data_IF_746777437374
#
_entry.id   IF_746777437374
#
_cell.length_a   1.000
_cell.length_b   1.000
_cell.length_c   1.000
_cell.angle_alpha   90.00
_cell.angle_beta   90.00
_cell.angle_gamma   90.00
#
_symmetry.space_group_name_H-M   'P 1'
#
loop_
_entity.id
_entity.type
_entity.pdbx_description
1 polymer ?
#
# COMPACT_ATOMS: atom_id res chain seq x y z
N UNK A 1 15.25 0.61 21.49
CA UNK A 1 13.76 -0.67 21.27
C UNK A 1 12.59 -0.36 21.70
N UNK A 2 11.64 -0.81 20.34
CA UNK A 2 10.08 -0.58 20.25
C UNK A 2 9.75 -1.86 21.54
N UNK A 3 8.94 -1.44 22.62
CA UNK A 3 8.26 -2.83 23.36
C UNK A 3 7.66 -4.08 22.74
N UNK A 4 7.65 -5.14 23.31
CA UNK A 4 7.19 -5.72 22.43
C UNK A 4 5.81 -6.25 22.80
N UNK A 5 5.51 -5.94 21.61
CA UNK A 5 3.99 -5.79 20.85
C UNK A 5 3.70 -5.95 19.52
N UNK A 6 2.37 -6.13 19.00
CA UNK A 6 1.85 -6.52 17.33
C UNK A 6 2.13 -5.27 16.86
N UNK A 7 2.80 -5.05 15.87
CA UNK A 7 2.57 -3.47 15.53
C UNK A 7 1.54 -3.18 14.30
N UNK A 8 1.37 -2.26 13.34
CA UNK A 8 1.14 -2.08 12.36
C UNK A 8 1.65 -0.87 12.01
N UNK A 9 2.86 -1.13 10.64
CA UNK A 9 3.39 -0.32 10.23
C UNK A 9 3.10 0.24 9.02
N UNK A 10 3.14 1.57 8.90
CA UNK A 10 2.46 2.40 7.39
C UNK A 10 4.13 2.39 6.90
N UNK A 11 4.22 2.49 5.47
CA UNK A 11 5.17 2.48 5.28
C UNK A 11 5.27 3.49 3.56
N UNK A 12 5.87 4.30 3.01
CA UNK A 12 6.06 4.95 2.33
C UNK A 12 6.95 3.94 0.92
N UNK A 13 6.29 4.47 -0.32
CA UNK A 13 7.00 3.80 -1.74
C UNK A 13 8.32 3.53 -1.92
N UNK A 14 9.22 4.18 -0.97
CA UNK A 14 10.85 3.73 -1.12
C UNK A 14 10.75 2.58 -0.59
N UNK A 15 10.18 2.31 0.58
CA UNK A 15 10.66 1.49 1.34
C UNK A 15 9.77 0.06 1.05
N UNK A 16 8.63 -0.17 0.31
CA UNK A 16 7.78 -1.02 0.51
C UNK A 16 8.10 -1.50 -0.88
N UNK A 17 8.52 -3.18 -0.33
CA UNK A 17 8.33 -3.91 -1.38
C UNK A 17 7.82 -5.46 -0.86
N UNK A 18 7.28 -6.33 -1.71
CA UNK A 18 6.58 -7.28 -1.63
C UNK A 18 7.44 -8.57 -0.31
N UNK A 19 8.61 -8.64 -0.24
CA UNK A 19 9.20 -9.73 0.34
C UNK A 19 9.60 -8.80 1.83
N UNK A 20 9.35 -7.88 1.98
CA UNK A 20 9.81 -6.92 2.96
C UNK A 20 8.29 -6.71 4.07
N UNK A 21 7.48 -6.86 3.23
CA UNK A 21 5.80 -6.96 3.77
C UNK A 21 5.98 -8.64 4.11
N UNK A 22 5.93 -9.58 3.29
CA UNK A 22 5.83 -10.90 3.89
C UNK A 22 6.84 -10.72 5.19
N UNK A 23 8.18 -10.48 5.17
CA UNK A 23 8.76 -10.67 6.35
C UNK A 23 8.21 -9.97 8.00
N UNK A 24 7.77 -9.17 7.88
CA UNK A 24 7.04 -7.86 8.36
C UNK A 24 5.62 -9.16 9.25
N UNK A 25 4.80 -9.53 8.22
CA UNK A 25 3.55 -10.62 8.13
C UNK A 25 4.38 -11.87 9.18
N UNK A 26 5.27 -12.41 8.60
CA UNK A 26 6.04 -13.61 9.41
C UNK A 26 6.35 -13.12 10.91
N UNK A 27 6.99 -12.21 11.27
CA UNK A 27 7.17 -11.82 12.12
C UNK A 27 6.08 -11.41 13.02
N UNK A 28 4.64 -11.50 12.43
CA UNK A 28 3.51 -11.23 13.43
C UNK A 28 3.22 -9.48 13.14
N UNK A 29 3.45 -8.83 12.52
CA UNK A 29 3.17 -7.59 12.42
C UNK A 29 2.46 -7.25 10.90
N UNK A 30 1.27 -5.94 11.25
CA UNK A 30 0.53 -5.76 10.40
C UNK A 30 1.68 -4.57 9.09
N UNK A 31 1.31 -4.49 8.08
CA UNK A 31 1.79 -3.70 7.33
C UNK A 31 0.74 -3.43 6.18
N UNK A 32 0.66 -1.58 5.83
CA UNK A 32 0.19 -1.04 4.71
C UNK A 32 1.08 -0.34 4.12
N UNK A 33 1.17 0.14 3.14
CA UNK A 33 2.16 1.32 1.71
C UNK A 33 1.52 1.10 0.71
N UNK A 34 2.11 2.13 0.22
CA UNK A 34 1.86 2.53 -0.93
C UNK A 34 3.21 1.65 -2.15
N UNK A 35 3.14 1.45 -3.37
CA UNK A 35 4.25 0.87 -3.98
C UNK A 35 4.20 0.85 -5.22
N UNK A 36 5.39 1.02 -5.32
CA UNK A 36 5.64 1.88 -7.32
C UNK A 36 5.59 0.15 -8.03
N UNK A 37 5.47 0.49 -9.22
CA UNK A 37 4.93 -0.64 -10.30
C UNK A 37 5.95 -1.96 -10.33
N UNK A 38 7.50 -1.32 -9.84
CA UNK A 38 9.02 -2.17 -10.21
C UNK A 38 8.67 -2.76 -8.67
N UNK A 39 8.27 -2.71 -7.62
CA UNK A 39 8.47 -3.27 -6.67
C UNK A 39 7.53 -4.75 -6.28
N UNK A 40 7.84 -5.53 -7.24
CA UNK A 40 7.14 -6.82 -7.15
C UNK A 40 5.69 -6.53 -7.15
N UNK A 41 5.47 -5.80 -8.03
CA UNK A 41 4.18 -5.98 -7.91
C UNK A 41 3.44 -6.62 -9.08
N UNK A 42 2.23 -7.39 -9.07
CA UNK A 42 1.71 -8.16 -10.14
C UNK A 42 1.15 -7.56 -11.52
N UNK A 43 1.81 -8.32 -12.68
CA UNK A 43 2.62 -7.76 -13.49
C UNK A 43 1.08 -6.81 -14.33
N UNK A 44 0.15 -7.19 -14.43
CA UNK A 44 -1.34 -7.06 -15.03
C UNK A 44 -1.94 -5.19 -14.07
N UNK A 45 -1.55 -5.23 -12.77
CA UNK A 45 -1.60 -4.14 -11.82
C UNK A 45 -0.50 -2.69 -12.17
N UNK A 46 0.80 -3.77 -12.47
CA UNK A 46 1.65 -2.78 -13.00
C UNK A 46 1.41 -2.06 -14.24
N UNK A 47 1.09 -2.75 -15.44
CA UNK A 47 1.03 -2.76 -16.54
C UNK A 47 0.12 -1.61 -16.57
N UNK A 48 -1.28 -1.62 -15.57
CA UNK A 48 -2.65 -0.48 -15.63
C UNK A 48 -2.14 0.55 -15.27
N UNK A 49 -1.04 0.26 -13.76
CA UNK A 49 -0.53 1.91 -13.59
C UNK A 49 0.16 2.71 -14.64
N UNK A 50 1.08 1.95 -15.28
CA UNK A 50 1.47 2.61 -16.72
C UNK A 50 0.93 2.73 -17.77
N UNK A 51 -0.03 2.32 -18.06
CA UNK A 51 -1.46 2.90 -19.24
C UNK A 51 -2.29 3.62 -18.33
N UNK A 52 -2.08 3.83 -16.70
CA UNK A 52 -2.52 5.05 -16.49
C UNK A 52 -2.73 6.57 -16.67
N UNK A 53 -1.44 6.83 -16.98
CA UNK A 53 -0.22 7.67 -17.63
C UNK A 53 -0.37 7.99 -18.75
N UNK A 54 -1.75 7.48 -19.72
CA UNK A 54 -1.84 7.40 -21.22
C UNK A 54 -3.73 7.73 -21.03
N UNK A 55 -3.68 7.42 -19.76
CA UNK A 55 -5.53 7.61 -19.96
C UNK A 55 -6.06 6.50 -20.02
N UNK A 56 -5.51 5.01 -19.71
CA UNK A 56 -6.42 3.72 -20.72
C UNK A 56 -5.67 2.87 -19.33
N UNK A 57 -6.12 2.84 -18.14
CA UNK A 57 -5.80 1.85 -17.14
C UNK A 57 -6.93 0.91 -17.06
N UNK A 58 -7.96 1.09 -17.81
CA UNK A 58 -8.60 0.32 -17.51
C UNK A 58 -9.81 0.13 -16.34
N UNK A 59 -10.21 1.41 -15.71
CA UNK A 59 -10.18 1.61 -14.10
C UNK A 59 -11.00 2.64 -14.16
N UNK A 60 -12.42 2.72 -13.47
CA UNK A 60 -13.34 3.78 -13.60
C UNK A 60 -12.92 4.82 -12.19
N UNK A 61 -13.24 5.47 -11.68
CA UNK A 61 -13.39 6.22 -10.68
C UNK A 61 -13.63 5.70 -9.26
N UNK A 62 -12.59 5.94 -8.35
CA UNK A 62 -13.08 4.67 -6.86
C UNK A 62 -13.13 3.11 -7.39
N UNK A 63 -12.63 2.88 -8.33
CA UNK A 63 -12.85 1.36 -8.50
C UNK A 63 -11.22 0.70 -7.77
N UNK A 64 -11.67 -0.21 -7.28
CA UNK A 64 -10.50 -1.15 -6.23
C UNK A 64 -10.43 -2.24 -7.10
N UNK A 65 -9.56 -3.02 -7.24
CA UNK A 65 -9.01 -4.49 -7.59
C UNK A 65 -8.09 -4.80 -6.93
N UNK A 66 -8.08 -6.49 -6.59
CA UNK A 66 -7.44 -6.80 -5.14
C UNK A 66 -6.67 -7.86 -5.88
N UNK A 67 -5.53 -8.34 -5.48
CA UNK A 67 -4.93 -9.43 -5.93
C UNK A 67 -4.09 -10.10 -4.64
N UNK A 68 -3.82 -11.10 -4.20
CA UNK A 68 -2.98 -11.68 -3.13
C UNK A 68 -2.07 -12.33 -4.32
N UNK A 69 -0.79 -12.05 -3.42
CA UNK A 69 0.21 -13.13 -4.03
C UNK A 69 -0.22 -14.31 -3.72
N UNK A 70 0.81 -15.51 -4.69
CA UNK A 70 0.56 -16.41 -4.55
C UNK A 70 0.52 -17.78 -3.04
N UNK A 71 0.87 -17.04 -2.35
CA UNK A 71 1.03 -17.64 -0.91
C UNK A 71 -0.13 -16.98 -0.22
N UNK A 72 -1.13 -16.35 -0.61
CA UNK A 72 -1.87 -15.34 0.19
C UNK A 72 -1.96 -14.24 1.26
N UNK A 73 -0.44 -14.40 0.95
CA UNK A 73 0.16 -13.52 2.64
C UNK A 73 0.32 -11.88 2.29
N UNK A 74 0.24 -11.45 1.18
CA UNK A 74 0.25 -10.05 0.52
C UNK A 74 -0.65 -9.69 -0.08
N UNK A 75 -1.59 -8.95 0.03
CA UNK A 75 -2.52 -7.99 -0.79
C UNK A 75 -2.29 -7.08 -1.74
N UNK A 76 -2.08 -7.17 -2.91
CA UNK A 76 -1.96 -5.94 -3.80
C UNK A 76 -3.01 -5.54 -4.30
N UNK A 77 -2.97 -4.45 -3.99
CA UNK A 77 -4.31 -2.97 -4.22
C UNK A 77 -3.65 -2.28 -5.17
N UNK A 78 -4.95 -2.33 -6.21
CA UNK A 78 -5.11 -0.66 -7.32
C UNK A 78 -5.83 -0.37 -7.38
N UNK A 79 -6.22 1.03 -6.70
CA UNK A 79 -7.25 2.26 -6.63
C UNK A 79 -7.10 3.21 -7.25
N UNK A 80 -8.10 3.51 -8.15
CA UNK A 80 -8.14 4.59 -9.14
C UNK A 80 -8.70 5.77 -8.27
N UNK A 81 -7.87 6.61 -8.41
CA UNK A 81 -8.18 8.15 -7.77
C UNK A 81 -8.09 9.01 -9.36
N UNK A 82 -7.95 10.07 -8.78
CA UNK A 82 -7.45 11.03 -10.02
C UNK A 82 -5.90 10.22 -10.79
N UNK A 83 -5.22 9.69 -9.98
CA UNK A 83 -4.24 8.72 -10.76
C UNK A 83 -4.16 7.24 -10.14
N UNK A 84 -4.09 6.06 -10.67
CA UNK A 84 -3.86 4.83 -10.31
C UNK A 84 -2.86 4.59 -9.08
N UNK A 85 -3.22 4.33 -8.25
CA UNK A 85 -2.20 4.00 -7.13
C UNK A 85 -1.87 2.87 -6.79
N UNK A 86 -1.41 2.45 -6.17
CA UNK A 86 -0.37 0.62 -6.15
C UNK A 86 -0.76 0.91 -5.00
N UNK A 87 -0.89 -0.23 -3.75
CA UNK A 87 -0.80 -0.65 -2.98
C UNK A 87 -0.45 -1.51 -2.23
N UNK A 88 0.24 -2.23 -0.90
CA UNK A 88 0.29 -3.55 -0.82
C UNK A 88 -0.17 -3.92 0.58
N UNK A 89 -0.91 -4.74 0.93
CA UNK A 89 -1.52 -5.00 2.34
C UNK A 89 -1.26 -6.31 2.77
N UNK A 90 -0.55 -6.43 4.30
CA UNK A 90 -1.00 -7.92 4.88
C UNK A 90 -2.06 -8.00 5.86
N UNK A 91 -2.70 -7.08 6.10
CA UNK A 91 -3.52 -6.16 7.50
C UNK A 91 -5.20 -6.68 6.33
N UNK A 92 -5.17 -6.39 5.50
CA UNK A 92 -6.50 -5.74 4.39
C UNK A 92 -6.87 -6.86 3.58
N UNK A 93 -7.97 -7.38 3.79
CA UNK A 93 -8.58 -8.48 2.54
C UNK A 93 -9.22 -8.06 1.71
N UNK A 94 -9.26 -6.64 1.08
CA UNK A 94 -9.75 -6.31 -0.39
C UNK A 94 -11.39 -6.06 -0.31
N UNK A 95 -12.71 -6.37 0.64
CA UNK A 95 -13.35 -5.70 0.88
C UNK A 95 -13.75 -4.46 1.33
N UNK A 96 -12.86 -3.77 2.32
CA UNK A 96 -13.81 -2.92 3.14
C UNK A 96 -13.18 -1.29 1.94
N UNK A 97 -14.16 -0.97 0.82
CA UNK A 97 -13.75 -0.27 -0.26
C UNK A 97 -13.31 1.07 0.14
N UNK A 98 -13.51 1.51 1.54
CA UNK A 98 -13.36 2.55 1.62
C UNK A 98 -12.52 3.44 3.15
N UNK A 99 -12.26 2.46 3.66
CA UNK A 99 -11.47 2.68 4.90
C UNK A 99 -10.36 3.14 4.83
N UNK A 100 -9.32 1.83 3.62
CA UNK A 100 -8.46 1.25 3.69
C UNK A 100 -6.78 3.13 3.07
N UNK A 101 -8.19 3.96 2.31
CA UNK A 101 -6.94 4.73 1.85
C UNK A 101 -7.08 6.07 2.75
N UNK A 102 -8.69 6.08 3.58
CA UNK A 102 -8.66 6.98 4.49
C UNK A 102 -7.38 6.80 5.88
N UNK A 103 -8.04 5.77 6.21
CA UNK A 103 -6.94 5.25 7.15
C UNK A 103 -5.05 5.36 6.60
N UNK A 104 -5.00 4.87 5.61
CA UNK A 104 -3.55 5.40 5.31
C UNK A 104 -2.78 6.62 5.09
N UNK A 105 -3.99 7.82 4.61
CA UNK A 105 -3.50 9.18 4.88
C UNK A 105 -3.47 9.55 6.00
N UNK A 106 -4.54 9.03 6.91
CA UNK A 106 -4.73 9.33 8.55
C UNK A 106 -3.18 9.14 9.26
N UNK A 107 -2.68 8.16 8.94
CA UNK A 107 -1.44 7.47 9.57
C UNK A 107 -0.10 7.93 8.95
N UNK A 108 -0.22 7.76 7.41
CA UNK A 108 1.22 8.41 7.04
C UNK A 108 1.82 9.67 7.24
N UNK A 109 1.05 10.93 7.75
CA UNK A 109 1.41 12.32 7.73
C UNK A 109 2.21 12.25 9.16
N UNK A 110 2.34 11.20 10.15
CA UNK A 110 3.20 11.44 11.44
C UNK A 110 4.32 11.52 11.45
N UNK A 111 4.94 11.29 10.79
CA UNK A 111 6.42 11.87 10.36
C UNK A 111 6.81 12.74 10.19
N UNK A 112 5.73 13.46 8.70
CA UNK A 112 6.30 14.63 8.29
C UNK A 112 5.53 16.11 9.15
N UNK A 113 4.03 15.68 9.92
CA UNK A 113 4.35 16.44 11.15
C UNK A 113 4.98 16.69 12.15
N UNK A 114 5.64 15.50 12.25
CA UNK A 114 7.07 15.42 13.39
C UNK A 114 8.21 16.72 12.83
N UNK A 115 8.08 16.28 11.91
CA UNK A 115 9.85 17.19 11.00
C UNK A 115 9.33 18.84 10.53
N UNK A 116 7.81 19.03 10.79
CA UNK A 116 7.14 20.30 10.43
C UNK A 116 7.16 20.94 11.86
N UNK A 117 7.01 20.20 13.01
CA UNK A 117 7.18 20.54 14.46
C UNK A 117 8.57 21.27 15.13
N UNK A 118 9.45 20.60 14.82
CA UNK A 118 11.22 20.45 14.99
C UNK A 118 11.71 21.91 13.97
N UNK A 119 11.02 22.29 12.73
CA UNK A 119 11.23 23.23 12.15
C UNK A 119 11.03 24.75 12.52
N UNK A 120 10.52 24.56 13.49
CA UNK A 120 10.19 26.48 14.13
C UNK A 120 10.48 26.34 15.73
#
# INVERSE_FOLDING_TARGET
MLPPAVYHVFMDNLFSSSDLFLSLRQHGHGATGTARANCGIYKDLAVSKNKDKLGKSGYEFNEIRVIPTADNQVNQIAWKDNALVLFMSTVFKGNERIEFAAEYNNEMNHVDRGDQLRSY
#
